data_IF_632074346698
#
_entry.id   IF_632074346698
#
_cell.length_a   1.000
_cell.length_b   1.000
_cell.length_c   1.000
_cell.angle_alpha   90.00
_cell.angle_beta   90.00
_cell.angle_gamma   90.00
#
_symmetry.space_group_name_H-M   'P 1'
#
loop_
_entity.id
_entity.type
_entity.pdbx_description
1 polymer ?
#
# COMPACT_ATOMS: atom_id res chain seq x y z
N UNK A 1 -8.12 -28.08 12.71
CA UNK A 1 -8.10 -27.57 11.69
C UNK A 1 -8.93 -26.30 11.43
N UNK A 2 -8.86 -24.84 11.97
CA UNK A 2 -9.89 -23.99 11.92
C UNK A 2 -10.60 -23.89 10.41
N UNK A 3 -10.20 -24.38 9.11
CA UNK A 3 -10.71 -24.08 8.24
C UNK A 3 -9.57 -23.68 6.81
N UNK A 4 -10.26 -22.39 6.26
CA UNK A 4 -9.06 -22.14 5.10
C UNK A 4 -9.22 -20.44 5.61
N UNK A 5 -8.14 -19.53 5.14
CA UNK A 5 -7.75 -18.26 4.76
C UNK A 5 -7.66 -18.13 3.64
N UNK A 6 -8.77 -17.53 3.49
CA UNK A 6 -8.69 -16.88 1.69
C UNK A 6 -8.21 -15.78 1.64
N UNK A 7 -7.08 -15.21 0.75
CA UNK A 7 -6.36 -14.07 1.17
C UNK A 7 -6.12 -13.73 -0.28
N UNK A 8 -6.07 -12.35 -0.71
CA UNK A 8 -5.63 -11.32 -1.50
C UNK A 8 -5.24 -10.57 -1.63
N UNK A 9 -4.08 -10.07 -2.21
CA UNK A 9 -2.83 -8.74 -1.56
C UNK A 9 -2.98 -7.42 -3.10
N UNK A 10 -2.59 -6.34 -2.55
CA UNK A 10 -2.03 -5.42 -3.30
C UNK A 10 -0.54 -4.91 -3.52
N UNK A 11 -0.20 -4.96 -3.88
CA UNK A 11 1.60 -4.64 -4.26
C UNK A 11 2.06 -3.39 -4.99
N UNK A 12 3.49 -2.64 -4.41
CA UNK A 12 3.80 -2.50 -5.32
C UNK A 12 4.35 -2.62 -6.21
N UNK A 13 4.76 -4.03 -7.01
CA UNK A 13 4.88 -4.18 -8.23
C UNK A 13 5.27 -5.81 -8.03
N UNK A 14 5.42 -6.52 -8.95
CA UNK A 14 5.66 -7.77 -9.39
C UNK A 14 6.37 -9.00 -8.49
N UNK A 15 7.12 -8.04 -7.81
CA UNK A 15 8.54 -9.63 -7.03
C UNK A 15 8.70 -8.71 -5.61
N UNK A 16 8.63 -9.41 -4.33
CA UNK A 16 9.33 -9.35 -3.36
C UNK A 16 10.88 -8.89 -3.39
N UNK A 17 11.73 -9.59 -4.21
CA UNK A 17 12.75 -10.16 -4.05
C UNK A 17 13.59 -8.97 -4.98
N UNK A 18 12.70 -8.15 -5.65
CA UNK A 18 13.14 -6.71 -6.11
C UNK A 18 12.74 -5.43 -4.98
N UNK A 19 12.29 -5.75 -3.63
CA UNK A 19 12.20 -4.87 -2.98
C UNK A 19 10.44 -4.45 -2.93
N UNK A 20 9.52 -4.59 -3.77
CA UNK A 20 8.32 -4.45 -3.85
C UNK A 20 7.88 -5.05 -2.53
N UNK A 21 6.60 -4.37 -1.76
CA UNK A 21 5.97 -4.69 -0.69
C UNK A 21 4.53 -4.58 -1.10
N UNK A 22 3.44 -4.77 -0.25
CA UNK A 22 2.48 -4.98 -0.03
C UNK A 22 1.98 -3.65 0.54
N UNK A 23 0.48 -3.37 -0.48
CA UNK A 23 -0.10 -2.02 0.04
C UNK A 23 -1.97 -1.93 0.36
N UNK A 24 -2.03 -3.61 0.18
CA UNK A 24 -3.58 -3.85 1.14
C UNK A 24 -3.49 -5.21 0.87
N UNK A 25 -4.08 -5.79 2.15
CA UNK A 25 -4.56 -6.85 2.34
C UNK A 25 -6.18 -7.40 2.62
N UNK A 26 -6.62 -8.14 1.83
CA UNK A 26 -8.18 -8.74 1.87
C UNK A 26 -8.04 -10.13 2.74
N UNK A 27 -9.00 -10.47 3.68
CA UNK A 27 -8.58 -11.47 4.41
C UNK A 27 -9.91 -12.32 4.30
N UNK A 28 -10.29 -13.12 4.11
CA UNK A 28 -11.70 -14.39 4.17
C UNK A 28 -11.28 -15.36 4.76
N UNK A 29 -11.90 -15.81 6.28
CA UNK A 29 -11.54 -17.01 6.72
C UNK A 29 -12.88 -17.79 6.77
N UNK A 30 -12.68 -19.25 6.63
CA UNK A 30 -13.85 -19.99 6.24
C UNK A 30 -13.85 -21.11 7.05
N UNK A 31 -14.61 -21.83 7.33
CA UNK A 31 -14.97 -22.71 8.19
C UNK A 31 -13.97 -24.01 7.32
N UNK A 32 -14.20 -25.44 8.22
CA UNK A 32 -13.60 -26.86 7.47
C UNK A 32 -14.81 -26.84 6.42
N UNK A 33 -16.22 -26.39 6.75
CA UNK A 33 -17.50 -26.86 5.24
C UNK A 33 -17.21 -25.55 4.08
N UNK A 34 -16.37 -24.98 4.60
CA UNK A 34 -16.54 -23.67 3.86
C UNK A 34 -17.39 -22.41 3.85
N UNK A 35 -17.96 -22.61 5.18
CA UNK A 35 -19.07 -21.09 5.53
C UNK A 35 -17.78 -20.06 5.88
N UNK A 36 -18.51 -18.72 5.35
CA UNK A 36 -17.41 -17.66 5.92
C UNK A 36 -18.06 -17.35 7.37
N UNK A 37 -17.22 -17.22 8.07
CA UNK A 37 -16.76 -17.24 9.86
C UNK A 37 -16.29 -15.64 10.24
N UNK A 38 -15.40 -14.69 9.50
CA UNK A 38 -15.03 -13.37 9.50
C UNK A 38 -13.82 -12.91 8.13
N UNK A 39 -14.30 -11.71 8.19
CA UNK A 39 -13.41 -11.23 6.83
C UNK A 39 -13.09 -10.04 7.53
N UNK A 40 -11.94 -9.21 6.85
CA UNK A 40 -11.22 -8.19 7.15
C UNK A 40 -10.59 -7.87 6.57
N UNK A 41 -10.19 -6.36 5.90
CA UNK A 41 -9.04 -5.63 5.19
C UNK A 41 -8.62 -4.38 5.70
N UNK A 42 -7.38 -4.11 5.26
CA UNK A 42 -6.21 -2.93 5.59
C UNK A 42 -5.39 -2.69 4.55
N UNK A 43 -5.58 -1.05 3.71
CA UNK A 43 -4.42 -0.37 3.52
C UNK A 43 -3.10 -0.88 4.22
N UNK A 44 -2.09 -0.86 3.57
CA UNK A 44 -1.01 -1.07 4.27
C UNK A 44 0.48 0.25 4.17
N UNK A 45 0.92 0.47 5.01
CA UNK A 45 1.82 1.60 4.32
C UNK A 45 3.29 0.97 4.32
N UNK A 46 3.81 0.85 2.96
CA UNK A 46 4.70 0.03 2.41
C UNK A 46 6.13 0.42 2.54
N UNK A 47 6.06 1.70 3.12
CA UNK A 47 7.49 2.42 3.63
C UNK A 47 8.59 2.44 2.71
N UNK A 48 7.78 2.30 1.27
CA UNK A 48 8.50 3.10 0.18
C UNK A 48 7.33 3.69 -1.15
N UNK A 49 8.33 4.04 -2.25
CA UNK A 49 7.31 4.82 -3.08
C UNK A 49 6.25 3.26 -3.86
N UNK A 50 4.99 3.71 -4.30
CA UNK A 50 4.02 3.25 -4.47
C UNK A 50 4.41 3.00 -6.54
N UNK A 51 4.23 2.12 -6.91
CA UNK A 51 4.27 1.73 -8.38
C UNK A 51 2.80 0.87 -8.61
N UNK A 52 2.33 0.69 -9.68
CA UNK A 52 1.25 0.30 -9.91
C UNK A 52 0.08 0.19 -9.76
N UNK A 53 -0.10 1.91 -9.17
CA UNK A 53 -1.83 3.17 -9.01
C UNK A 53 -2.28 2.49 -10.12
N UNK A 54 -1.66 2.54 -11.36
CA UNK A 54 -2.58 2.52 -12.62
C UNK A 54 -3.53 0.59 -12.78
N UNK A 55 -3.03 -0.13 -12.11
CA UNK A 55 -3.69 -1.50 -11.58
C UNK A 55 -4.93 -1.36 -10.36
N UNK A 56 -4.25 -0.89 -9.21
CA UNK A 56 -5.15 -1.50 -8.24
C UNK A 56 -5.69 0.11 -7.76
N UNK A 57 -5.31 1.30 -8.23
CA UNK A 57 -5.55 2.77 -7.99
C UNK A 57 -5.08 3.21 -6.27
N UNK A 58 -4.44 2.26 -5.72
CA UNK A 58 -4.22 2.82 -4.24
C UNK A 58 -3.08 3.67 -4.52
N UNK A 59 -3.04 4.91 -4.10
CA UNK A 59 -1.82 6.09 -4.17
C UNK A 59 -0.82 6.17 -2.73
N UNK A 60 -0.09 6.86 -2.72
CA UNK A 60 1.15 6.95 -1.73
C UNK A 60 0.11 7.83 -0.16
N UNK A 61 -1.17 8.76 -1.05
CA UNK A 61 -1.82 8.99 0.33
C UNK A 61 -2.54 8.16 0.88
N UNK A 62 -3.18 7.29 0.48
CA UNK A 62 -3.98 6.13 0.79
C UNK A 62 -3.73 5.54 1.74
N UNK A 63 -2.16 5.30 1.69
CA UNK A 63 -1.52 4.34 2.55
C UNK A 63 -0.89 5.09 3.82
N UNK A 64 -0.71 6.59 3.46
CA UNK A 64 -0.02 7.01 4.50
C UNK A 64 -0.34 6.89 5.96
N UNK A 65 -1.81 6.62 6.40
CA UNK A 65 -2.50 6.48 7.75
C UNK A 65 -2.62 5.27 7.86
N UNK A 66 -2.06 4.56 7.19
CA UNK A 66 -2.39 3.30 7.36
C UNK A 66 -1.31 2.43 8.04
N UNK A 67 -1.53 1.07 8.36
CA UNK A 67 -0.86 0.38 9.36
C UNK A 67 0.63 0.03 8.58
N UNK A 68 1.24 -0.23 8.86
CA UNK A 68 2.84 -1.10 8.37
C UNK A 68 2.65 -1.84 8.67
N UNK A 69 3.37 -3.23 7.70
CA UNK A 69 3.04 -4.53 7.68
C UNK A 69 3.88 -5.10 8.76
N UNK A 70 4.48 -4.87 9.81
CA UNK A 70 4.66 -5.20 11.21
C UNK A 70 3.76 -4.95 12.44
N UNK A 71 2.72 -3.96 11.90
CA UNK A 71 1.79 -4.05 12.75
C UNK A 71 0.40 -4.80 12.57
N UNK A 72 0.50 -5.26 11.61
CA UNK A 72 -1.01 -6.20 11.19
C UNK A 72 0.04 -7.60 11.13
N UNK A 73 0.95 -7.91 11.42
CA UNK A 73 1.47 -9.11 11.20
C UNK A 73 1.30 -10.52 11.76
N UNK A 74 0.61 -9.99 13.22
CA UNK A 74 0.09 -11.25 14.32
C UNK A 74 -1.14 -11.02 14.08
N UNK A 75 -2.03 -9.98 13.26
CA UNK A 75 -3.41 -10.71 13.35
C UNK A 75 -3.44 -11.62 12.00
N UNK A 76 -2.53 -11.03 10.95
CA UNK A 76 -2.67 -11.53 9.71
C UNK A 76 -2.57 -13.49 10.20
N UNK A 77 -1.10 -13.61 10.77
CA UNK A 77 -0.68 -15.11 11.85
C UNK A 77 -2.10 -15.59 12.64
N UNK A 78 -2.84 -14.82 13.12
CA UNK A 78 -3.69 -15.90 13.61
C UNK A 78 -4.50 -15.67 12.61
N UNK A 79 -5.01 -15.41 11.46
CA UNK A 79 -5.86 -15.52 10.58
C UNK A 79 -5.51 -16.53 9.82
N UNK A 80 -4.51 -17.05 9.93
CA UNK A 80 -3.24 -18.27 9.07
C UNK A 80 -3.40 -19.33 10.22
N UNK A 81 -3.57 -19.56 11.38
CA UNK A 81 -3.51 -20.19 12.35
C UNK A 81 -4.27 -21.23 11.99
N UNK A 82 -3.84 -22.54 12.23
CA UNK A 82 -4.34 -23.95 11.87
C UNK A 82 -5.13 -23.72 10.80
N UNK A 83 -5.39 -22.73 9.64
CA UNK A 83 -5.90 -22.73 8.47
C UNK A 83 -5.11 -23.45 7.31
N UNK A 84 -6.25 -23.53 6.19
CA UNK A 84 -4.90 -23.60 4.90
C UNK A 84 -5.02 -22.34 4.38
N UNK A 85 -4.19 -21.53 3.75
CA UNK A 85 -4.02 -20.62 3.03
C UNK A 85 -4.52 -20.90 1.60
N UNK A 86 -5.43 -19.87 1.37
CA UNK A 86 -5.98 -20.35 0.15
C UNK A 86 -6.39 -18.94 -0.77
N UNK A 87 -5.78 -18.61 -2.01
CA UNK A 87 -5.78 -17.62 -2.98
C UNK A 87 -5.84 -17.91 -4.47
N UNK A 88 -6.13 -17.07 -5.83
CA UNK A 88 -6.28 -17.39 -6.61
C UNK A 88 -5.16 -16.94 -7.31
N UNK A 89 -3.88 -18.09 -7.72
CA UNK A 89 -3.06 -17.40 -8.51
C UNK A 89 -2.03 -17.73 -6.90
N UNK A 90 -2.21 -18.80 -6.59
CA UNK A 90 -1.46 -18.36 -4.96
C UNK A 90 -0.31 -18.67 -4.74
N UNK A 91 0.36 -18.91 -5.94
CA UNK A 91 2.20 -18.46 -5.70
C UNK A 91 3.17 -16.77 -5.68
N UNK A 92 1.32 -16.14 -6.03
CA UNK A 92 2.16 -14.65 -5.98
C UNK A 92 1.83 -14.10 -4.44
N UNK A 93 0.77 -14.08 -4.60
CA UNK A 93 0.09 -14.14 -2.63
C UNK A 93 1.11 -14.37 -1.65
N UNK A 94 1.17 -15.93 -2.16
CA UNK A 94 2.22 -16.67 -0.91
C UNK A 94 3.08 -16.12 -0.56
N UNK A 95 4.34 -15.64 -1.56
CA UNK A 95 5.36 -15.63 -1.72
C UNK A 95 5.47 -14.03 -0.59
N UNK A 96 4.84 -13.60 -1.20
CA UNK A 96 4.76 -11.48 -0.45
C UNK A 96 4.36 -11.72 0.80
N UNK A 97 3.45 -12.77 1.01
CA UNK A 97 2.79 -12.95 2.68
C UNK A 97 3.86 -13.48 3.62
N UNK A 98 4.35 -14.64 2.77
CA UNK A 98 5.23 -15.18 3.59
C UNK A 98 6.51 -14.46 3.76
N UNK A 99 7.12 -13.72 2.92
CA UNK A 99 8.38 -12.95 3.24
C UNK A 99 7.96 -11.89 4.30
N UNK A 100 7.08 -11.29 3.70
CA UNK A 100 6.58 -10.57 5.28
C UNK A 100 6.75 -10.60 6.92
N UNK A 101 6.06 -11.81 6.58
CA UNK A 101 6.01 -12.43 7.79
C UNK A 101 7.18 -13.10 8.59
N UNK A 102 8.05 -13.63 7.39
CA UNK A 102 9.52 -13.80 8.18
C UNK A 102 10.02 -12.87 8.28
N UNK A 103 10.22 -11.46 7.57
CA UNK A 103 10.61 -10.57 7.83
C UNK A 103 10.44 -9.92 9.59
N UNK A 104 8.93 -10.14 9.92
CA UNK A 104 8.71 -9.75 10.62
C UNK A 104 9.18 -10.59 12.32
N UNK A 105 9.54 -11.82 11.60
CA UNK A 105 9.41 -12.88 12.31
C UNK A 105 7.75 -13.73 13.18
N UNK A 106 7.16 -13.21 12.35
CA UNK A 106 5.35 -13.76 12.74
C UNK A 106 5.57 -15.40 11.81
N UNK A 107 5.94 -15.94 11.04
CA UNK A 107 6.15 -17.14 10.94
C UNK A 107 7.44 -18.32 10.73
N UNK A 108 7.16 -19.00 10.53
CA UNK A 108 8.24 -20.66 10.22
C UNK A 108 8.78 -20.61 9.31
N UNK A 109 10.15 -20.82 8.71
CA UNK A 109 10.38 -20.88 7.46
C UNK A 109 9.51 -22.04 6.35
N UNK A 110 8.93 -22.38 7.20
CA UNK A 110 8.54 -23.69 5.94
C UNK A 110 7.48 -23.02 5.19
N UNK A 111 6.86 -23.58 4.42
CA UNK A 111 6.33 -23.13 3.23
C UNK A 111 4.90 -23.18 3.92
N UNK A 112 4.21 -22.09 3.83
CA UNK A 112 2.63 -22.06 3.83
C UNK A 112 1.49 -23.71 2.88
N UNK A 113 0.80 -23.94 3.60
CA UNK A 113 0.27 -24.78 3.28
C UNK A 113 -0.72 -24.05 2.40
N UNK A 114 -0.80 -24.63 0.64
CA UNK A 114 -1.84 -23.84 0.10
C UNK A 114 -2.46 -24.28 -1.27
N UNK A 115 -3.59 -23.46 -1.04
CA UNK A 115 -4.51 -24.02 -2.28
C UNK A 115 -4.43 -22.82 -3.14
N UNK A 116 -4.37 -23.10 -4.38
CA UNK A 116 -4.78 -22.93 -5.51
C UNK A 116 -5.72 -23.08 -6.35
N UNK A 117 -6.65 -21.77 -6.20
CA UNK A 117 -7.96 -21.63 -7.14
C UNK A 117 -8.27 -22.04 -8.53
N UNK A 118 -6.79 -21.18 -8.89
CA UNK A 118 -6.40 -21.44 -10.45
C UNK A 118 -5.89 -21.92 -11.02
N UNK A 119 -5.17 -23.72 -9.97
CA UNK A 119 -4.95 -24.53 -10.57
C UNK A 119 -6.09 -25.70 -10.39
N UNK A 120 -7.22 -25.57 -9.44
CA UNK A 120 -8.37 -26.14 -9.26
C UNK A 120 -9.64 -25.95 -10.74
N UNK A 121 -9.46 -24.40 -10.99
CA UNK A 121 -10.05 -24.31 -12.25
C UNK A 121 -9.76 -24.56 -13.66
N UNK A 122 -8.52 -24.51 -13.75
CA UNK A 122 -7.74 -24.89 -14.72
C UNK A 122 -8.11 -26.49 -14.91
N UNK A 123 -8.33 -27.20 -13.49
CA UNK A 123 -8.41 -28.51 -13.98
C UNK A 123 -10.45 -28.83 -13.96
N UNK A 124 -11.33 -28.06 -13.30
CA UNK A 124 -12.42 -28.44 -13.03
C UNK A 124 -13.32 -27.74 -13.95
N UNK A 125 -13.22 -26.37 -14.42
CA UNK A 125 -13.85 -25.62 -15.28
C UNK A 125 -14.15 -25.64 -16.68
N UNK A 126 -12.56 -26.12 -17.28
CA UNK A 126 -12.55 -26.27 -18.52
C UNK A 126 -12.52 -24.80 -19.51
N UNK A 127 -12.35 -24.35 -18.15
CA UNK A 127 -11.88 -22.60 -19.01
C UNK A 127 -10.60 -22.93 -20.50
N UNK A 128 -10.81 -22.12 -21.10
CA UNK A 128 -9.15 -21.45 -21.99
C UNK A 128 -8.18 -20.52 -20.92
N UNK A 129 -9.24 -19.38 -20.32
CA UNK A 129 -8.10 -18.79 -19.39
C UNK A 129 -8.69 -18.84 -18.04
N UNK A 130 -7.91 -18.88 -17.25
CA UNK A 130 -8.66 -19.30 -15.19
C UNK A 130 -7.89 -17.77 -15.21
N UNK A 131 -8.00 -16.63 -15.18
CA UNK A 131 -8.29 -15.75 -14.53
C UNK A 131 -9.67 -15.66 -13.24
N UNK A 132 -9.20 -14.87 -12.43
CA UNK A 132 -10.51 -14.12 -11.23
C UNK A 132 -11.53 -14.36 -12.23
N UNK A 133 -11.64 -13.00 -12.61
CA UNK A 133 -12.88 -12.70 -13.39
C UNK A 133 -13.38 -13.32 -14.59
N UNK A 134 -12.66 -14.28 -14.98
CA UNK A 134 -13.45 -15.39 -16.32
C UNK A 134 -14.09 -16.78 -15.62
N UNK A 135 -13.00 -16.99 -14.14
CA UNK A 135 -14.25 -17.96 -13.69
C UNK A 135 -15.69 -17.23 -12.71
N UNK A 136 -14.98 -16.25 -12.17
CA UNK A 136 -16.26 -15.39 -11.99
C UNK A 136 -17.50 -15.71 -12.79
N UNK A 137 -17.29 -14.78 -13.99
CA UNK A 137 -18.06 -14.79 -15.04
C UNK A 137 -18.51 -16.39 -15.38
N UNK A 138 -17.83 -17.31 -15.55
CA UNK A 138 -18.43 -18.68 -15.93
C UNK A 138 -19.44 -19.14 -14.25
N UNK A 139 -18.95 -19.00 -13.36
CA UNK A 139 -19.75 -19.45 -12.28
C UNK A 139 -21.25 -18.26 -11.77
N UNK A 140 -21.11 -17.12 -12.17
CA UNK A 140 -22.07 -16.20 -12.14
C UNK A 140 -21.78 -15.65 -10.66
N UNK A 141 -20.78 -15.39 -9.99
CA UNK A 141 -20.00 -14.76 -9.51
C UNK A 141 -19.50 -13.28 -9.68
N UNK A 142 -20.49 -12.94 -8.72
CA UNK A 142 -20.32 -10.92 -8.60
C UNK A 142 -18.89 -10.46 -8.24
N UNK A 143 -18.25 -9.60 -8.94
CA UNK A 143 -17.26 -8.86 -8.43
C UNK A 143 -17.29 -7.44 -9.34
N UNK A 144 -18.07 -6.93 -8.28
CA UNK A 144 -18.10 -5.37 -8.78
C UNK A 144 -16.97 -4.44 -8.25
N UNK A 145 -15.88 -5.10 -7.71
CA UNK A 145 -14.79 -4.14 -6.96
C UNK A 145 -13.28 -4.82 -7.10
N UNK A 146 -13.33 -5.10 -8.26
CA UNK A 146 -12.08 -5.95 -9.14
C UNK A 146 -10.46 -4.90 -8.95
N UNK A 147 -9.84 -5.39 -8.41
CA UNK A 147 -8.21 -4.54 -7.89
C UNK A 147 -9.05 -4.02 -6.72
N UNK A 148 -9.76 -4.54 -5.92
CA UNK A 148 -9.82 -4.25 -4.24
C UNK A 148 -9.96 -6.06 -3.54
N UNK A 149 -8.51 -5.93 -2.72
CA UNK A 149 -8.30 -7.04 -1.85
C UNK A 149 -8.99 -8.04 -1.38
N UNK A 150 -10.14 -7.48 -0.59
CA UNK A 150 -11.20 -7.96 0.02
C UNK A 150 -11.99 -8.76 -1.00
N UNK A 151 -12.60 -7.49 -1.67
CA UNK A 151 -13.64 -8.16 -3.04
C UNK A 151 -12.96 -8.63 -3.63
N UNK A 152 -11.23 -9.58 -4.11
CA UNK A 152 -11.38 -10.31 -4.81
C UNK A 152 -10.71 -11.64 -4.23
N UNK A 153 -10.84 -11.51 -2.57
CA UNK A 153 -10.33 -12.29 -1.72
C UNK A 153 -12.32 -12.98 -1.52
N UNK A 154 -13.39 -11.80 -1.79
CA UNK A 154 -14.75 -12.59 -1.27
C UNK A 154 -15.14 -13.53 -2.63
N UNK A 155 -14.95 -12.99 -4.06
CA UNK A 155 -14.66 -13.76 -4.74
C UNK A 155 -14.15 -14.96 -5.29
N UNK A 156 -12.59 -15.06 -4.89
CA UNK A 156 -12.15 -16.45 -4.58
C UNK A 156 -12.65 -16.97 -3.14
N UNK A 157 -13.14 -16.90 -2.51
CA UNK A 157 -13.78 -17.61 -1.45
C UNK A 157 -15.22 -18.48 -2.44
N UNK A 158 -15.99 -17.56 -2.53
CA UNK A 158 -16.90 -17.79 -3.37
C UNK A 158 -16.64 -19.04 -4.75
N UNK A 159 -15.37 -19.05 -5.48
CA UNK A 159 -14.97 -19.69 -6.50
C UNK A 159 -14.52 -21.20 -5.55
N UNK A 160 -14.02 -20.71 -4.48
CA UNK A 160 -13.43 -22.04 -3.50
C UNK A 160 -14.27 -22.76 -2.94
N UNK A 161 -15.57 -22.00 -2.61
CA UNK A 161 -16.72 -22.74 -2.25
C UNK A 161 -17.39 -23.47 -3.01
N UNK A 162 -17.62 -22.87 -4.40
CA UNK A 162 -18.04 -23.64 -5.27
C UNK A 162 -16.84 -25.32 -5.50
N UNK A 163 -16.22 -25.30 -5.72
CA UNK A 163 -15.01 -26.36 -5.67
C UNK A 163 -15.31 -27.17 -4.32
N UNK A 164 -15.61 -26.98 -3.31
CA UNK A 164 -15.77 -28.19 -1.67
C UNK A 164 -16.97 -28.68 -2.34
N UNK A 165 -18.06 -28.07 -2.99
CA UNK A 165 -19.27 -28.58 -2.82
C UNK A 165 -19.14 -29.50 -4.05
N UNK A 166 -19.07 -29.00 -5.38
CA UNK A 166 -19.01 -29.64 -6.68
C UNK A 166 -18.09 -30.57 -7.39
N UNK A 167 -16.74 -30.94 -6.34
CA UNK A 167 -15.70 -31.29 -6.94
C UNK A 167 -15.37 -32.62 -6.04
N UNK A 168 -16.19 -33.42 -5.32
CA UNK A 168 -15.78 -34.05 -4.56
C UNK A 168 -14.90 -35.11 -4.40
N UNK A 169 -14.79 -35.99 -5.19
CA UNK A 169 -13.84 -36.68 -5.89
C UNK A 169 -11.97 -36.33 -6.00
N UNK A 170 -11.93 -34.90 -6.45
CA UNK A 170 -11.06 -34.39 -7.11
C UNK A 170 -10.38 -33.36 -5.66
N UNK A 171 -11.42 -33.38 -4.64
CA UNK A 171 -10.74 -33.20 -3.32
C UNK A 171 -10.12 -33.69 -2.97
N UNK A 172 -10.24 -35.18 -2.41
CA UNK A 172 -10.09 -36.42 -1.75
C UNK A 172 -8.10 -36.26 -2.00
N UNK A 173 -7.61 -36.30 -3.17
CA UNK A 173 -5.99 -36.40 -3.02
C UNK A 173 -5.19 -34.89 -3.47
N UNK A 174 -5.56 -33.81 -3.90
CA UNK A 174 -5.50 -32.63 -3.55
C UNK A 174 -5.56 -32.11 -2.02
N UNK A 175 -6.51 -32.27 -1.68
CA UNK A 175 -7.33 -31.85 -0.02
C UNK A 175 -6.56 -32.09 0.57
N UNK A 176 -6.21 -33.77 0.71
CA UNK A 176 -5.64 -34.76 1.79
C UNK A 176 -4.14 -34.64 1.80
N UNK A 177 -3.41 -34.14 0.75
CA UNK A 177 -1.66 -33.36 0.52
C UNK A 177 -1.75 -31.99 1.58
N UNK A 178 -2.87 -31.14 1.35
CA UNK A 178 -2.29 -29.63 1.46
C UNK A 178 -3.02 -29.93 3.33
N UNK A 179 -4.16 -30.99 3.67
CA UNK A 179 -4.28 -31.11 5.43
C UNK A 179 -3.45 -31.65 5.68
N UNK A 180 -2.52 -32.56 5.10
CA UNK A 180 -1.58 -33.59 5.84
C UNK A 180 -0.22 -32.55 5.98
N UNK A 181 -0.23 -31.27 4.73
CA UNK A 181 1.04 -30.68 5.07
C UNK A 181 1.06 -29.89 6.23
N UNK A 182 -0.39 -29.06 6.29
CA UNK A 182 -0.90 -27.94 7.67
C UNK A 182 -0.87 -28.59 8.92
N UNK A 183 -0.84 -30.56 9.12
CA UNK A 183 -0.85 -30.74 10.39
C UNK A 183 0.62 -30.76 11.07
N UNK A 184 1.94 -30.98 9.88
CA UNK A 184 2.82 -30.43 9.81
C UNK A 184 3.66 -29.14 10.03
N UNK A 185 2.62 -28.24 9.29
CA UNK A 185 3.01 -26.49 9.63
C UNK A 185 3.43 -26.05 10.58
N UNK A 186 3.94 -25.50 11.55
CA UNK A 186 4.37 -24.80 12.75
C UNK A 186 4.02 -23.07 12.43
N UNK A 187 2.51 -23.05 12.80
CA UNK A 187 2.40 -21.31 12.46
C UNK A 187 2.78 -21.04 13.58
N UNK A 188 3.79 -19.88 13.77
CA UNK A 188 4.07 -19.24 15.03
C UNK A 188 2.74 -18.16 15.44
N UNK A 189 2.13 -18.52 16.74
CA UNK A 189 1.12 -17.94 17.40
C UNK A 189 1.65 -16.24 17.04
N UNK A 190 0.28 -15.73 17.42
CA UNK A 190 0.41 -14.34 17.70
C UNK A 190 1.43 -13.95 18.71
N UNK A 191 1.92 -13.48 18.85
CA UNK A 191 3.12 -12.55 20.15
C UNK A 191 2.44 -12.33 21.35
N UNK A 192 2.43 -12.92 22.61
CA UNK A 192 1.64 -13.21 24.11
C UNK A 192 1.39 -11.55 24.43
N UNK A 193 0.14 -11.26 24.02
CA UNK A 193 -0.51 -9.77 24.66
C UNK A 193 -0.34 -9.18 23.22
N UNK A 194 -0.46 -9.05 22.08
CA UNK A 194 -0.56 -8.83 20.87
C UNK A 194 -2.03 -8.16 20.54
N UNK A 195 -2.11 -6.86 20.52
CA UNK A 195 -3.29 -6.21 20.61
C UNK A 195 -4.07 -6.04 19.25
N UNK A 196 -5.51 -5.81 18.66
CA UNK A 196 -5.76 -5.73 17.29
C UNK A 196 -5.41 -4.33 17.36
N UNK A 197 -4.95 -4.28 15.57
CA UNK A 197 -4.16 -3.31 14.97
C UNK A 197 -5.60 -2.32 14.20
N UNK A 198 -5.17 -0.80 14.28
CA UNK A 198 -6.09 -0.26 13.96
C UNK A 198 -5.93 -0.53 12.02
N UNK A 199 -7.28 -0.85 11.78
CA UNK A 199 -7.09 -1.20 10.36
C UNK A 199 -7.45 -0.44 9.68
N UNK A 200 -7.47 -0.06 8.39
CA UNK A 200 -7.54 1.33 7.69
C UNK A 200 -8.12 0.60 6.06
N UNK A 201 -9.73 1.06 6.03
CA UNK A 201 -10.11 0.34 4.25
C UNK A 201 -10.02 1.39 3.81
N UNK A 202 -10.08 0.98 1.64
CA UNK A 202 -10.12 1.96 0.95
C UNK A 202 -11.33 3.07 1.57
N UNK A 203 -12.40 2.73 1.44
CA UNK A 203 -13.37 3.63 2.15
C UNK A 203 -13.59 4.62 3.05
N UNK A 204 -12.44 3.95 4.19
CA UNK A 204 -12.11 5.03 4.70
C UNK A 204 -11.22 6.11 5.12
N UNK A 205 -10.27 5.79 4.24
CA UNK A 205 -9.27 6.49 3.57
C UNK A 205 -9.89 7.45 2.66
N UNK A 206 -10.47 6.77 1.70
CA UNK A 206 -11.28 8.01 0.77
C UNK A 206 -12.06 9.40 1.18
N UNK A 207 -13.18 8.42 2.40
CA UNK A 207 -13.80 9.30 3.49
C UNK A 207 -13.12 10.02 3.81
N UNK A 208 -11.41 10.08 4.09
CA UNK A 208 -11.06 10.58 5.50
C UNK A 208 -10.40 11.76 4.54
N UNK A 209 -10.37 11.73 3.15
CA UNK A 209 -9.42 12.60 1.76
C UNK A 209 -10.90 13.64 1.83
N UNK A 210 -12.21 12.99 1.21
CA UNK A 210 -13.47 14.19 1.17
C UNK A 210 -13.53 15.07 2.93
N UNK A 211 -13.44 14.30 3.64
CA UNK A 211 -13.62 15.39 4.31
C UNK A 211 -12.53 16.48 4.69
N UNK A 212 -11.40 15.81 4.19
CA UNK A 212 -10.61 17.48 4.33
C UNK A 212 -10.56 18.14 2.99
N UNK A 213 -10.93 18.15 2.07
CA UNK A 213 -11.51 18.85 0.75
C UNK A 213 -12.17 19.68 0.91
N UNK A 214 -13.02 19.26 2.06
CA UNK A 214 -14.42 20.23 2.69
C UNK A 214 -13.85 21.18 3.76
N UNK A 215 -12.43 20.90 4.46
CA UNK A 215 -12.59 21.49 5.74
C UNK A 215 -10.93 22.20 5.28
N UNK A 216 -11.03 23.18 4.63
CA UNK A 216 -9.27 24.07 4.68
C UNK A 216 -8.23 23.81 5.45
N UNK A 217 -7.70 22.31 5.14
CA UNK A 217 -6.95 21.88 6.21
C UNK A 217 -5.58 22.99 6.60
N UNK A 218 -5.25 24.34 5.47
CA UNK A 218 -4.50 25.09 6.18
C UNK A 218 -4.54 25.98 7.06
N UNK A 219 -5.77 26.45 7.53
CA UNK A 219 -6.41 27.02 8.76
C UNK A 219 -6.16 26.46 10.03
N UNK A 220 -6.57 25.08 10.15
CA UNK A 220 -6.11 24.44 11.82
C UNK A 220 -4.88 24.40 11.95
N UNK A 221 -3.25 24.47 10.87
CA UNK A 221 -2.37 24.11 11.10
C UNK A 221 -1.61 25.44 11.90
N UNK A 222 -2.65 26.90 11.75
CA UNK A 222 -2.22 28.33 12.10
C UNK A 222 -2.62 28.39 13.27
N UNK A 223 -2.86 27.85 14.05
CA UNK A 223 -3.08 28.13 15.55
C UNK A 223 -2.33 27.86 16.60
N UNK A 224 -0.78 27.67 16.25
CA UNK A 224 -0.15 26.54 17.67
C UNK A 224 1.82 26.80 17.49
N UNK A 225 2.64 27.37 18.24
CA UNK A 225 3.93 27.97 18.69
C UNK A 225 4.93 27.20 18.30
N UNK A 226 6.05 27.75 17.66
CA UNK A 226 7.42 27.84 18.23
C UNK A 226 8.31 26.74 17.30
N UNK A 227 9.35 27.29 17.01
CA UNK A 227 10.05 26.51 15.45
C UNK A 227 11.68 26.15 16.57
N UNK A 228 11.97 24.67 15.78
CA UNK A 228 13.06 24.18 15.84
C UNK A 228 14.25 24.14 14.81
N UNK A 229 14.95 23.32 14.98
CA UNK A 229 16.36 22.88 14.31
C UNK A 229 16.64 22.54 13.00
N UNK A 230 17.77 21.90 12.46
CA UNK A 230 17.99 21.72 10.90
C UNK A 230 17.35 20.26 10.70
N UNK A 231 17.09 19.26 11.37
CA UNK A 231 16.62 17.92 11.61
C UNK A 231 15.54 17.95 11.31
N UNK A 232 14.42 18.48 12.06
CA UNK A 232 13.10 18.72 11.91
C UNK A 232 12.60 18.67 10.14
N UNK A 233 13.07 19.80 9.64
CA UNK A 233 13.24 19.99 8.08
C UNK A 233 13.25 18.60 7.51
N UNK A 234 14.46 17.87 7.22
CA UNK A 234 14.71 17.09 6.44
C UNK A 234 13.57 16.02 6.72
N UNK A 235 13.00 15.90 7.89
CA UNK A 235 12.31 14.65 8.51
C UNK A 235 10.28 15.44 7.44
N UNK A 236 10.41 16.41 7.59
CA UNK A 236 9.15 17.52 7.17
C UNK A 236 9.09 17.15 5.65
N UNK A 237 10.50 17.07 5.18
CA UNK A 237 10.40 17.14 3.68
C UNK A 237 10.09 15.83 3.37
N UNK A 238 10.51 14.67 3.85
CA UNK A 238 10.59 13.53 3.89
C UNK A 238 8.91 13.33 3.68
N UNK A 239 8.00 13.68 4.82
CA UNK A 239 6.49 13.73 4.99
C UNK A 239 6.19 14.29 3.38
N UNK A 240 6.67 15.45 3.46
CA UNK A 240 5.85 16.11 2.23
C UNK A 240 6.34 15.07 0.93
N UNK A 241 7.72 14.48 0.16
CA UNK A 241 7.58 13.67 -0.30
C UNK A 241 7.07 12.31 -0.45
N UNK A 242 6.23 12.26 0.22
CA UNK A 242 5.13 10.82 0.78
C UNK A 242 3.70 11.59 0.13
N UNK A 243 3.93 12.79 0.26
CA UNK A 243 2.10 13.41 0.61
C UNK A 243 1.75 13.60 -0.94
N UNK A 244 3.34 14.24 -1.80
CA UNK A 244 2.61 15.05 -3.20
C UNK A 244 3.55 13.86 -4.40
N UNK A 245 3.40 12.63 -3.75
CA UNK A 245 4.00 11.76 -4.66
C UNK A 245 2.76 11.15 -5.68
N UNK A 246 1.59 11.62 -5.32
CA UNK A 246 -0.01 11.52 -6.11
C UNK A 246 -0.49 12.84 -6.76
N UNK A 247 0.48 14.28 -6.26
CA UNK A 247 -0.46 15.64 -6.49
C UNK A 247 -1.00 16.00 -5.64
N UNK A 248 -1.42 14.91 -4.90
CA UNK A 248 -2.58 15.75 -3.88
C UNK A 248 -1.90 15.61 -2.28
N UNK A 249 -2.36 16.62 -1.63
CA UNK A 249 -2.19 16.05 0.04
C UNK A 249 -3.55 15.54 0.45
N UNK A 250 -3.82 14.30 1.14
CA UNK A 250 -4.93 13.74 1.73
C UNK A 250 -4.88 14.60 3.07
N UNK A 251 -6.45 14.24 3.83
CA UNK A 251 -6.86 14.39 5.17
C UNK A 251 -5.70 14.08 5.80
N UNK A 252 -5.19 12.84 5.53
CA UNK A 252 -4.52 11.75 6.74
C UNK A 252 -3.09 12.67 6.28
N UNK A 253 -2.59 12.98 5.08
CA UNK A 253 -0.97 13.56 5.12
C UNK A 253 -1.21 14.96 6.03
N UNK A 254 -2.48 15.82 5.81
CA UNK A 254 -2.68 16.75 6.07
C UNK A 254 -2.25 16.96 8.22
N UNK A 255 -3.49 15.64 8.47
CA UNK A 255 -3.45 15.15 9.82
C UNK A 255 -1.01 15.08 10.25
N UNK A 256 -1.12 14.11 9.56
CA UNK A 256 0.28 13.99 10.10
C UNK A 256 1.28 15.26 9.83
N UNK A 257 1.50 15.74 8.81
CA UNK A 257 1.77 17.36 8.50
C UNK A 257 1.90 17.88 9.52
N UNK A 258 0.39 17.83 10.02
CA UNK A 258 -0.13 19.07 11.50
C UNK A 258 0.74 18.51 12.95
N UNK A 259 0.50 16.97 12.56
CA UNK A 259 0.86 16.66 14.24
C UNK A 259 2.22 16.30 14.35
N UNK A 260 3.04 16.50 12.87
CA UNK A 260 4.48 16.81 13.32
C UNK A 260 5.06 18.26 13.69
N UNK A 261 4.08 19.48 12.70
CA UNK A 261 4.05 20.61 13.21
C UNK A 261 4.14 20.76 14.76
N UNK A 262 3.13 20.23 15.23
CA UNK A 262 2.60 20.33 16.86
C UNK A 262 4.10 20.24 17.30
N UNK A 263 3.79 18.48 16.66
CA UNK A 263 5.38 18.24 17.68
C UNK A 263 6.79 18.72 18.00
N UNK A 264 7.06 19.53 17.19
CA UNK A 264 8.19 20.66 16.53
C UNK A 264 8.52 21.44 16.47
N UNK A 265 6.97 22.12 17.40
CA UNK A 265 6.88 23.67 17.63
C UNK A 265 6.57 24.31 16.31
N UNK A 266 6.52 24.40 15.11
CA UNK A 266 6.77 24.62 13.62
C UNK A 266 5.35 25.68 13.99
N UNK A 267 5.55 27.19 13.89
CA UNK A 267 4.22 28.02 13.63
C UNK A 267 4.00 28.28 12.26
N UNK A 268 3.09 29.25 11.86
CA UNK A 268 2.59 29.79 10.28
C UNK A 268 3.85 29.78 9.75
N UNK A 269 4.54 31.05 10.51
CA UNK A 269 5.78 31.30 9.55
C UNK A 269 6.63 30.34 8.99
N UNK A 270 7.32 29.89 9.80
CA UNK A 270 8.32 28.29 9.77
C UNK A 270 7.72 27.37 8.98
N UNK A 271 6.41 27.02 9.07
CA UNK A 271 5.61 26.04 8.03
C UNK A 271 6.00 26.68 6.64
N UNK A 272 5.67 28.07 6.44
CA UNK A 272 5.96 28.60 5.46
C UNK A 272 7.33 28.82 4.68
N UNK A 273 7.76 28.75 5.49
CA UNK A 273 9.61 29.00 5.54
C UNK A 273 10.04 27.64 4.78
N UNK A 274 9.27 26.44 5.31
CA UNK A 274 9.67 25.10 4.95
C UNK A 274 9.27 24.67 3.50
N UNK A 275 7.75 25.42 3.37
CA UNK A 275 7.05 25.00 2.01
C UNK A 275 8.03 25.77 1.02
N UNK A 276 7.81 27.07 1.42
CA UNK A 276 9.03 27.75 0.17
C UNK A 276 10.54 27.09 -0.05
N UNK A 277 11.01 26.93 0.69
CA UNK A 277 12.17 25.97 0.62
C UNK A 277 12.50 24.59 0.09
N UNK A 278 11.13 23.75 0.37
CA UNK A 278 10.50 22.77 -0.33
C UNK A 278 10.41 22.96 -1.57
N UNK A 279 9.47 23.80 -2.28
CA UNK A 279 9.58 24.33 -3.29
C UNK A 279 10.34 24.78 -4.51
N UNK A 280 11.50 25.33 -3.72
CA UNK A 280 12.74 25.81 -4.24
C UNK A 280 13.74 24.58 -4.74
N UNK A 281 13.58 23.29 -3.30
CA UNK A 281 14.45 22.40 -4.45
C UNK A 281 13.90 21.57 -5.20
N UNK A 282 12.44 21.35 -5.16
CA UNK A 282 11.76 20.87 -6.61
C UNK A 282 12.11 21.60 -7.69
N UNK A 283 12.21 22.91 -7.64
CA UNK A 283 12.53 23.72 -8.67
C UNK A 283 13.86 23.94 -9.15
N UNK A 284 15.12 23.49 -8.48
CA UNK A 284 16.14 23.39 -8.93
C UNK A 284 16.51 22.09 -9.30
N UNK A 285 15.73 20.77 -8.91
CA UNK A 285 15.90 19.66 -9.38
C UNK A 285 15.53 19.28 -10.50
N UNK A 286 14.06 19.67 -11.04
CA UNK A 286 13.49 20.32 -12.21
C UNK A 286 14.54 20.66 -13.36
N UNK A 287 15.18 21.55 -13.21
CA UNK A 287 16.40 22.68 -13.72
C UNK A 287 17.81 21.87 -13.94
N UNK A 288 17.98 20.43 -13.43
CA UNK A 288 19.47 19.95 -12.82
C UNK A 288 19.49 19.38 -14.55
N UNK A 289 18.72 19.01 -15.43
CA UNK A 289 19.07 18.80 -17.13
C UNK A 289 18.99 19.59 -17.79
N UNK A 290 18.43 21.31 -17.35
CA UNK A 290 18.31 22.22 -18.14
C UNK A 290 16.81 23.00 -18.45
N UNK A 291 16.01 21.74 -18.85
CA UNK A 291 15.20 21.67 -19.47
C UNK A 291 14.24 21.39 -18.76
N UNK A 292 13.12 22.69 -18.41
CA UNK A 292 11.82 22.37 -17.27
C UNK A 292 10.83 21.48 -18.12
N UNK A 293 10.13 19.94 -18.48
CA UNK A 293 9.11 19.27 -19.24
C UNK A 293 8.03 19.88 -18.96
N UNK A 294 6.68 19.67 -19.89
CA UNK A 294 5.75 19.91 -19.47
C UNK A 294 5.23 19.00 -18.19
N UNK A 295 5.14 17.87 -17.87
CA UNK A 295 5.27 17.18 -16.52
C UNK A 295 5.68 17.89 -15.79
N UNK A 296 6.86 18.37 -15.53
CA UNK A 296 7.59 18.76 -14.15
C UNK A 296 6.91 20.03 -13.55
N UNK A 297 6.51 21.28 -14.52
CA UNK A 297 5.66 22.05 -14.47
C UNK A 297 4.56 21.81 -14.27
N UNK A 298 3.49 20.67 -14.30
CA UNK A 298 2.59 20.53 -14.19
C UNK A 298 2.66 19.83 -12.22
N UNK A 299 3.48 19.21 -12.55
CA UNK A 299 3.81 18.63 -11.28
C UNK A 299 4.08 19.32 -9.82
N UNK A 300 5.36 20.57 -10.33
CA UNK A 300 5.55 21.98 -9.26
C UNK A 300 4.46 22.92 -9.15
N UNK A 301 3.25 23.09 -10.33
CA UNK A 301 2.05 23.86 -10.12
C UNK A 301 1.58 23.17 -8.63
N UNK A 302 1.19 21.33 -8.83
CA UNK A 302 0.61 20.76 -8.14
C UNK A 302 0.89 20.82 -7.16
N UNK A 303 2.05 20.50 -6.34
CA UNK A 303 3.05 20.90 -5.01
C UNK A 303 2.69 22.24 -4.68
N UNK A 304 2.76 23.28 -5.61
CA UNK A 304 2.20 24.28 -4.78
C UNK A 304 1.15 24.69 -4.21
N UNK A 305 0.01 24.66 -5.48
CA UNK A 305 -1.24 24.92 -5.03
C UNK A 305 -1.77 23.92 -3.62
N UNK A 306 -0.99 22.71 -3.45
CA UNK A 306 -1.30 22.07 -2.10
C UNK A 306 -0.57 22.36 -0.79
N UNK A 307 1.15 23.53 -0.93
CA UNK A 307 1.66 23.83 -0.31
C UNK A 307 0.79 25.40 0.34
N UNK A 308 0.37 26.33 -0.75
CA UNK A 308 -0.46 27.60 -0.62
C UNK A 308 0.54 28.22 -1.06
N UNK A 309 1.14 27.87 -1.89
CA UNK A 309 2.24 28.42 -3.25
C UNK A 309 1.70 29.30 -4.16
N UNK A 310 1.88 31.09 -4.04
CA UNK A 310 0.89 31.39 -5.10
C UNK A 310 1.33 30.43 -6.71
N UNK A 311 0.84 30.23 -7.51
CA UNK A 311 0.89 29.86 -9.07
C UNK A 311 2.04 30.57 -9.57
N UNK A 312 1.83 32.00 -9.38
CA UNK A 312 2.75 33.22 -10.16
C UNK A 312 4.02 32.96 -9.87
N UNK A 313 4.23 32.56 -8.63
CA UNK A 313 5.93 32.29 -8.04
C UNK A 313 6.06 31.34 -8.65
N UNK A 314 6.19 30.15 -8.86
CA UNK A 314 6.27 29.12 -9.33
C UNK A 314 6.73 29.21 -11.17
N UNK A 315 5.86 29.82 -11.48
CA UNK A 315 5.86 30.47 -13.29
C UNK A 315 6.89 31.02 -13.33
N UNK A 316 7.15 32.10 -12.59
CA UNK A 316 8.26 33.21 -12.70
C UNK A 316 9.22 32.40 -12.05
N UNK A 317 9.59 31.63 -10.91
CA UNK A 317 10.65 30.44 -10.78
C UNK A 317 11.13 29.54 -11.90
N UNK A 318 9.80 29.22 -13.24
CA UNK A 318 10.36 28.13 -14.22
C UNK A 318 10.48 29.01 -15.04
N UNK A 319 10.87 30.31 -15.69
CA UNK A 319 10.85 31.34 -16.58
C UNK A 319 12.29 30.96 -17.08
N UNK A 320 12.48 30.40 -18.09
CA UNK A 320 14.19 30.28 -18.49
C UNK A 320 15.05 31.77 -18.40
N UNK A 321 14.70 32.74 -18.41
CA UNK A 321 15.36 33.56 -18.43
C UNK A 321 16.29 34.03 -16.49
N UNK A 322 15.00 33.23 -15.79
CA UNK A 322 15.33 33.46 -14.12
C UNK A 322 16.19 32.11 -14.03
N UNK A 323 16.64 30.66 -14.41
CA UNK A 323 17.23 29.77 -14.38
C UNK A 323 18.40 30.01 -13.67
N UNK A 324 18.29 29.24 -12.38
CA UNK A 324 19.98 29.06 -11.22
C UNK A 324 20.63 28.88 -12.30
N UNK A 325 21.95 29.70 -12.40
CA UNK A 325 23.35 29.61 -13.21
C UNK A 325 23.89 28.30 -12.55
N UNK A 326 23.97 27.26 -12.84
CA UNK A 326 25.09 26.20 -12.81
C UNK A 326 26.05 26.82 -12.13
N UNK A 327 26.52 26.93 -10.77
CA UNK A 327 27.89 27.14 -10.78
C UNK A 327 28.96 26.34 -10.90
N UNK A 328 29.74 26.37 -11.55
CA UNK A 328 30.49 25.66 -12.39
C UNK A 328 31.17 24.52 -11.59
N UNK A 329 31.02 23.39 -11.38
CA UNK A 329 32.55 22.41 -10.80
C UNK A 329 33.13 22.32 -12.01
N UNK A 330 33.98 23.53 -11.52
CA UNK A 330 35.44 23.77 -12.07
C UNK A 330 36.33 22.91 -11.05
N UNK A 331 37.34 22.18 -11.88
CA UNK A 331 38.41 21.31 -11.30
C UNK A 331 38.79 20.11 -11.09
N UNK A 332 38.88 19.79 -12.91
CA UNK A 332 39.88 18.47 -13.15
C UNK A 332 41.69 19.46 -12.47
N UNK A 333 42.46 18.57 -11.90
CA UNK A 333 43.95 19.09 -12.00
C UNK A 333 44.03 18.34 -13.14
N UNK A 334 44.79 19.62 -14.78
CA UNK A 334 45.89 18.78 -15.51
C UNK A 334 46.89 18.29 -15.01
N UNK A 335 47.18 17.15 -15.43
CA UNK A 335 48.74 16.64 -15.23
C UNK A 335 49.51 16.75 -16.07
N UNK A 336 50.88 17.49 -15.52
CA UNK A 336 51.78 17.31 -16.02
C UNK A 336 53.26 16.36 -15.37
#
# INVERSE_FOLDING_TARGET
MRGYAVVDIETTGFSYKHGHRIVEIGVVELSPEGAVQDSWETLINPQRHIAATEIHGISASDVLGAPTFAQVADKLAYSLEDRIFVAHNAGFDRTFIQSELLACRACSEEALPTIDTAVLARRYLGLPKVKLGDCCAHLGIHNELAHSALADAMATAQLFQHFLVNTPAAQESYMRERLAEQRLYRSLAPHPGWAEPALLSRAAAESAQQAAQDGGWFAGLVAQREVPSNTAAEDYFKLLDAGLLDRRLSATEQTQLLAFAQAHGLDEHGLRELHEAYITLLIEEAWADGVVTAEERAILASAGRALGIPAADIEAALDPDTAPQAEGRHGAPSEE
#
